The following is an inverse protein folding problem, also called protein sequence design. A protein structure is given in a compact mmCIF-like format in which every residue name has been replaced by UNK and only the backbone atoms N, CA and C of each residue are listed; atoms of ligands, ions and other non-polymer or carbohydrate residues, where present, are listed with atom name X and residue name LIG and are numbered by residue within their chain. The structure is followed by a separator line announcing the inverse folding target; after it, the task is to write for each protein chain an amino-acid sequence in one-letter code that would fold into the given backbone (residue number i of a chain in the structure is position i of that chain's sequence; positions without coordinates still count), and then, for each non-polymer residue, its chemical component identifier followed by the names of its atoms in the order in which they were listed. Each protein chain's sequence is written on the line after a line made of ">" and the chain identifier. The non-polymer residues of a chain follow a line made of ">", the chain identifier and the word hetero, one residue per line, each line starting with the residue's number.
data_IF_065553018780
#
_entry.id   IF_065553018780
#
_cell.length_a   1.000
_cell.length_b   1.000
_cell.length_c   1.000
_cell.angle_alpha   90.00
_cell.angle_beta   90.00
_cell.angle_gamma   90.00
#
_symmetry.space_group_name_H-M   'P 1'
#
loop_
_entity.id
_entity.type
_entity.pdbx_description
1 polymer ?
#
# COMPACT_ATOMS: atom_id res chain seq x y z
N UNK A 1 -1.60 -12.73 16.60
CA UNK A 1 -2.25 -10.98 16.62
C UNK A 1 -0.95 -10.65 16.58
N UNK A 2 -1.81 -8.84 15.59
CA UNK A 2 -0.46 -8.35 15.33
C UNK A 2 -0.51 -6.83 16.33
N UNK A 3 -0.11 -5.67 16.61
CA UNK A 3 -0.38 -4.74 16.75
C UNK A 3 0.01 -3.74 15.79
N UNK A 4 -0.57 -2.55 15.81
CA UNK A 4 0.00 -1.45 14.26
C UNK A 4 -0.15 -0.49 15.16
N UNK A 5 0.44 0.31 14.27
CA UNK A 5 0.43 1.29 14.45
C UNK A 5 0.56 3.02 13.36
N UNK A 6 -0.44 3.70 13.02
CA UNK A 6 -0.51 4.29 11.53
C UNK A 6 -0.12 5.51 12.39
N UNK A 7 0.90 6.22 11.02
CA UNK A 7 1.28 7.65 11.43
C UNK A 7 1.14 8.96 10.04
N UNK A 8 0.26 9.21 10.13
CA UNK A 8 -0.14 10.28 8.69
C UNK A 8 0.53 11.74 9.32
N UNK A 9 1.11 12.44 7.70
CA UNK A 9 1.26 13.56 8.05
C UNK A 9 0.59 14.47 6.51
N UNK A 10 -0.24 14.88 6.55
CA UNK A 10 -1.20 15.74 5.68
C UNK A 10 -0.28 16.68 4.69
N UNK A 11 0.63 17.40 5.48
CA UNK A 11 1.50 18.81 4.68
C UNK A 11 2.55 17.72 3.81
N UNK A 12 3.13 16.48 4.69
CA UNK A 12 4.47 15.98 3.66
C UNK A 12 3.42 14.89 2.40
N UNK A 13 2.58 14.38 2.90
CA UNK A 13 1.52 13.52 2.39
C UNK A 13 2.09 12.34 2.25
N UNK A 14 2.56 12.10 3.67
CA UNK A 14 3.18 10.67 4.31
C UNK A 14 2.53 9.62 4.99
N UNK A 15 2.71 8.77 4.35
CA UNK A 15 1.73 7.99 5.32
C UNK A 15 2.93 6.68 6.24
N UNK A 16 2.99 6.43 7.58
CA UNK A 16 4.01 5.58 7.84
C UNK A 16 2.81 4.31 8.93
N UNK A 17 3.24 3.09 8.38
CA UNK A 17 2.62 1.87 8.86
C UNK A 17 4.01 0.95 10.14
N UNK A 18 3.35 1.16 10.94
CA UNK A 18 4.62 0.37 11.47
C UNK A 18 3.57 -0.56 12.29
N UNK A 19 4.25 -2.78 11.94
CA UNK A 19 3.63 -3.34 12.73
C UNK A 19 4.85 -4.10 13.61
N UNK A 20 3.93 -5.01 14.71
CA UNK A 20 5.10 -6.39 15.36
C UNK A 20 3.98 -7.43 15.58
N UNK A 21 4.57 -7.95 15.87
CA UNK A 21 3.99 -9.50 16.14
C UNK A 21 3.08 -9.54 17.40
N UNK A 22 2.17 -9.98 18.03
CA UNK A 22 2.07 -10.09 19.48
C UNK A 22 2.08 -11.55 19.66
N UNK A 23 1.42 -12.37 18.97
CA UNK A 23 1.76 -14.09 19.16
C UNK A 23 3.01 -14.53 18.65
N UNK A 24 3.60 -15.47 19.60
CA UNK A 24 4.81 -15.74 19.19
C UNK A 24 6.29 -15.16 19.53
N UNK A 25 5.60 -13.75 20.20
CA UNK A 25 6.87 -12.48 20.24
C UNK A 25 7.84 -12.87 21.47
N UNK A 26 7.62 -13.84 22.39
CA UNK A 26 8.51 -14.70 22.88
C UNK A 26 9.76 -15.35 22.00
N UNK A 27 9.34 -15.68 21.24
CA UNK A 27 9.95 -16.78 20.07
C UNK A 27 10.59 -15.71 19.33
N UNK A 28 10.37 -15.03 18.58
CA UNK A 28 10.14 -14.70 17.45
C UNK A 28 9.77 -12.94 17.62
N UNK A 29 10.94 -12.14 17.43
CA UNK A 29 10.39 -10.63 16.94
C UNK A 29 10.37 -10.45 15.56
N UNK A 30 9.10 -9.80 14.81
CA UNK A 30 8.92 -9.19 13.22
C UNK A 30 8.51 -8.16 13.78
N UNK A 31 9.47 -6.65 12.95
CA UNK A 31 8.97 -5.35 13.07
C UNK A 31 8.59 -5.13 11.46
N UNK A 32 7.76 -4.33 11.13
CA UNK A 32 7.37 -4.28 9.82
C UNK A 32 7.50 -2.86 9.46
N UNK A 33 7.72 -1.81 8.86
CA UNK A 33 7.50 -0.21 8.72
C UNK A 33 7.43 -0.54 7.00
N UNK A 34 6.34 0.16 6.72
CA UNK A 34 6.03 0.22 5.57
C UNK A 34 5.87 1.91 5.78
N UNK A 35 6.17 2.73 4.20
CA UNK A 35 6.35 3.94 4.29
C UNK A 35 5.75 4.61 2.92
N UNK A 36 4.81 5.02 2.91
CA UNK A 36 4.59 6.17 1.53
C UNK A 36 4.48 7.61 1.73
N UNK A 37 5.23 7.92 0.42
CA UNK A 37 5.62 8.94 0.40
C UNK A 37 5.44 9.87 -1.52
N UNK A 38 5.29 10.83 -1.41
CA UNK A 38 5.71 11.49 -2.63
C UNK A 38 7.04 10.91 -3.42
N UNK A 39 7.00 10.87 -4.49
CA UNK A 39 8.35 10.72 -5.19
C UNK A 39 8.71 11.92 -5.27
N UNK A 40 10.49 12.58 -4.68
CA UNK A 40 10.70 13.94 -4.95
C UNK A 40 10.85 14.74 -6.69
N UNK A 41 10.83 14.12 -7.54
CA UNK A 41 10.75 13.83 -9.31
C UNK A 41 9.15 14.35 -9.74
N UNK A 42 8.40 13.51 -8.67
CA UNK A 42 7.16 13.63 -9.40
C UNK A 42 6.16 13.14 -7.96
N UNK A 43 6.29 14.49 -7.52
CA UNK A 43 5.11 14.12 -6.01
C UNK A 43 3.62 13.97 -6.58
N UNK A 44 3.28 14.71 -7.85
CA UNK A 44 2.00 14.20 -7.99
C UNK A 44 1.18 13.31 -8.24
N UNK A 45 1.89 13.27 -9.17
CA UNK A 45 1.80 11.45 -10.23
C UNK A 45 2.21 10.09 -9.32
N UNK A 46 3.43 10.17 -8.79
CA UNK A 46 4.37 9.11 -8.03
C UNK A 46 3.99 8.92 -6.49
N UNK A 47 3.84 7.76 -5.93
CA UNK A 47 4.26 7.56 -4.55
C UNK A 47 5.38 6.45 -4.18
N UNK A 48 6.16 7.12 -4.00
CA UNK A 48 7.36 5.62 -3.39
C UNK A 48 6.74 4.92 -2.11
N UNK A 49 6.52 3.58 -2.32
CA UNK A 49 6.29 2.68 -1.18
C UNK A 49 8.07 2.24 -1.36
N UNK A 50 7.91 2.03 0.59
CA UNK A 50 9.30 1.01 1.24
C UNK A 50 8.47 0.33 2.06
N UNK A 51 9.14 -0.60 2.29
CA UNK A 51 9.32 -1.52 2.91
C UNK A 51 10.00 -2.30 3.65
N UNK A 52 10.18 -2.36 5.13
CA UNK A 52 11.27 -2.53 6.14
C UNK A 52 10.82 -3.54 6.81
N UNK A 53 11.30 -5.15 7.36
CA UNK A 53 11.16 -5.31 8.44
C UNK A 53 12.61 -6.14 8.89
N UNK A 54 12.73 -6.09 10.34
CA UNK A 54 13.48 -6.21 11.22
C UNK A 54 12.93 -8.07 11.97
N UNK A 55 13.35 -9.17 12.17
CA UNK A 55 13.22 -10.20 12.20
C UNK A 55 14.44 -10.97 12.93
N UNK A 56 14.17 -10.65 14.51
CA UNK A 56 14.68 -11.29 15.74
C UNK A 56 13.84 -12.71 16.31
N UNK A 57 15.09 -14.10 15.97
CA UNK A 57 14.81 -15.15 16.91
C UNK A 57 15.07 -14.89 18.32
N UNK A 58 14.40 -15.28 19.00
CA UNK A 58 14.69 -15.02 20.86
C UNK A 58 14.99 -16.92 21.15
N UNK A 59 15.39 -17.65 20.63
CA UNK A 59 16.21 -18.91 21.01
C UNK A 59 17.47 -18.64 21.77
N UNK A 60 17.30 -18.73 22.52
CA UNK A 60 18.18 -18.50 23.65
C UNK A 60 19.41 -19.41 23.61
N UNK A 61 20.91 -19.46 23.27
CA UNK A 61 21.55 -20.73 23.34
C UNK A 61 22.19 -21.24 22.26
N UNK A 62 20.56 -21.66 21.24
CA UNK A 62 20.85 -22.69 20.28
C UNK A 62 21.09 -21.48 18.81
N UNK A 63 22.26 -20.85 18.83
CA UNK A 63 22.33 -20.03 17.29
C UNK A 63 22.08 -20.92 16.08
N UNK A 64 22.26 -22.51 15.93
CA UNK A 64 22.10 -22.73 14.90
C UNK A 64 20.50 -22.73 14.59
N UNK A 65 19.85 -23.17 15.40
CA UNK A 65 18.07 -23.04 14.95
C UNK A 65 17.52 -21.78 15.26
N UNK A 66 18.44 -20.71 15.93
CA UNK A 66 18.22 -19.06 16.05
C UNK A 66 18.38 -18.81 14.11
N UNK A 67 19.40 -18.86 13.60
CA UNK A 67 19.79 -18.38 12.60
C UNK A 67 18.95 -19.29 10.99
N UNK A 68 18.45 -20.41 11.54
CA UNK A 68 17.34 -21.51 10.46
C UNK A 68 16.27 -20.87 10.67
N UNK A 69 15.51 -20.20 12.03
CA UNK A 69 13.98 -20.11 12.43
C UNK A 69 14.23 -18.58 11.27
N UNK A 70 14.85 -17.14 11.47
CA UNK A 70 15.50 -16.11 11.14
C UNK A 70 15.51 -16.14 9.58
N UNK A 71 16.60 -16.94 8.71
CA UNK A 71 16.44 -17.43 7.38
C UNK A 71 14.53 -17.50 6.50
N UNK A 72 14.25 -18.93 7.23
CA UNK A 72 13.14 -18.86 7.16
C UNK A 72 11.67 -18.22 6.91
N UNK A 73 12.04 -16.98 8.09
CA UNK A 73 10.47 -16.14 8.44
C UNK A 73 11.42 -14.75 7.10
N UNK A 74 12.24 -14.66 7.21
CA UNK A 74 13.12 -13.22 5.89
C UNK A 74 12.51 -13.87 5.14
N UNK A 75 12.96 -15.42 3.90
CA UNK A 75 11.89 -15.85 3.16
C UNK A 75 10.65 -15.70 2.70
N UNK A 76 10.05 -16.15 3.91
CA UNK A 76 8.29 -15.99 4.13
C UNK A 76 7.94 -14.81 3.90
N UNK A 77 8.78 -13.44 4.48
CA UNK A 77 8.47 -12.14 4.38
C UNK A 77 8.60 -12.17 3.19
N UNK A 78 9.36 -11.95 2.34
CA UNK A 78 10.12 -11.62 1.01
C UNK A 78 8.70 -12.13 0.37
N UNK A 79 8.65 -13.47 -0.02
CA UNK A 79 7.57 -14.06 -0.48
C UNK A 79 6.17 -13.15 -0.62
N UNK A 80 6.10 -13.16 0.92
CA UNK A 80 4.27 -12.35 1.11
C UNK A 80 4.27 -10.51 0.45
N UNK A 81 5.64 -9.99 1.01
CA UNK A 81 5.83 -8.93 0.59
C UNK A 81 5.32 -8.54 -1.24
N UNK A 82 6.22 -9.64 -1.83
CA UNK A 82 5.92 -9.42 -3.56
C UNK A 82 4.32 -10.31 -3.48
N UNK A 83 3.75 -10.95 -3.05
CA UNK A 83 2.57 -11.09 -3.29
C UNK A 83 1.53 -9.99 -3.04
N UNK A 84 1.63 -9.63 -1.69
CA UNK A 84 1.35 -7.86 -1.38
C UNK A 84 1.46 -6.94 -2.10
N UNK A 85 2.42 -6.66 -3.12
CA UNK A 85 2.63 -5.69 -4.12
C UNK A 85 1.76 -5.95 -5.24
N UNK A 86 1.67 -6.93 -5.88
CA UNK A 86 1.15 -7.83 -7.46
C UNK A 86 -0.37 -7.44 -6.68
N UNK A 87 -1.29 -7.75 -5.43
CA UNK A 87 -2.69 -7.37 -5.45
C UNK A 87 -3.14 -6.10 -5.13
N UNK A 88 -2.05 -4.83 -4.21
CA UNK A 88 -2.14 -4.02 -4.35
C UNK A 88 -2.26 -3.45 -5.61
N UNK A 89 -1.36 -3.59 -6.59
CA UNK A 89 -1.06 -3.09 -8.33
C UNK A 89 -2.62 -3.51 -8.84
N UNK A 90 -2.77 -4.36 -8.61
CA UNK A 90 -3.98 -5.45 -9.49
C UNK A 90 -5.29 -4.28 -8.65
N UNK A 91 -5.54 -3.72 -7.40
CA UNK A 91 -6.31 -3.15 -6.80
C UNK A 91 -6.37 -1.52 -7.32
N UNK A 92 -5.22 -1.22 -7.49
CA UNK A 92 -4.64 0.45 -7.96
C UNK A 92 -5.28 0.48 -9.86
N UNK A 93 -5.23 -0.60 -10.45
CA UNK A 93 -5.41 -1.04 -11.83
C UNK A 93 -7.11 -0.48 -12.09
N UNK A 94 -7.29 -1.51 -11.22
CA UNK A 94 -9.02 -2.02 -11.27
C UNK A 94 -9.73 -0.11 -10.89
N UNK A 95 -9.30 0.35 -9.97
CA UNK A 95 -9.51 1.81 -9.26
C UNK A 95 -9.69 2.63 -10.60
N UNK A 96 -8.61 2.69 -10.81
CA UNK A 96 -8.46 3.67 -12.28
C UNK A 96 -9.41 2.98 -13.12
N UNK A 97 -9.50 2.21 -14.05
CA UNK A 97 -10.36 1.62 -14.77
C UNK A 97 -11.68 2.28 -14.64
N UNK A 98 -12.60 2.05 -12.99
CA UNK A 98 -13.65 2.80 -12.74
C UNK A 98 -13.69 4.07 -12.86
N UNK A 99 -12.97 4.61 -12.22
CA UNK A 99 -12.63 6.33 -12.05
C UNK A 99 -12.81 6.89 -13.57
N UNK A 100 -11.89 6.04 -14.71
CA UNK A 100 -12.09 6.79 -15.95
C UNK A 100 -13.75 6.45 -16.33
N UNK A 101 -14.16 5.26 -16.07
CA UNK A 101 -15.62 4.79 -16.53
C UNK A 101 -16.59 5.90 -15.88
N UNK A 102 -16.31 6.35 -15.17
CA UNK A 102 -17.09 7.42 -14.66
C UNK A 102 -17.02 8.86 -15.01
N UNK A 103 -15.97 9.09 -15.56
CA UNK A 103 -15.31 10.57 -16.16
C UNK A 103 -15.86 10.28 -17.41
N UNK A 104 -15.70 9.65 -18.30
CA UNK A 104 -16.37 8.93 -19.65
C UNK A 104 -18.18 9.34 -19.30
N UNK A 105 -18.86 8.84 -18.71
CA UNK A 105 -20.01 8.92 -18.35
C UNK A 105 -20.51 10.26 -18.40
N UNK A 106 -19.80 11.01 -17.29
CA UNK A 106 -20.10 12.94 -17.30
C UNK A 106 -19.89 13.55 -18.14
N UNK A 107 -18.68 13.29 -18.48
CA UNK A 107 -18.49 14.00 -19.66
C UNK A 107 -19.70 13.74 -21.08
N UNK A 108 -20.16 12.85 -21.42
CA UNK A 108 -21.11 12.90 -22.59
C UNK A 108 -22.34 12.85 -21.72
N UNK A 109 -23.06 12.89 -20.93
CA UNK A 109 -24.17 13.36 -19.91
C UNK A 109 -24.07 14.78 -20.20
N UNK A 110 -22.78 15.74 -20.11
CA UNK A 110 -22.75 16.88 -19.73
C UNK A 110 -22.63 17.58 -21.45
N UNK A 111 -22.46 16.88 -22.21
CA UNK A 111 -22.49 17.19 -24.02
C UNK A 111 -23.53 17.18 -24.35
N UNK A 112 -24.13 15.89 -23.88
CA UNK A 112 -25.48 15.88 -23.98
C UNK A 112 -26.59 16.85 -23.47
N UNK A 113 -26.46 17.28 -22.36
CA UNK A 113 -27.41 18.36 -22.09
C UNK A 113 -26.45 19.84 -22.45
N UNK A 114 -25.62 19.74 -22.80
CA UNK A 114 -25.35 21.25 -23.55
C UNK A 114 -25.80 21.48 -25.23
N UNK A 115 -25.44 19.99 -25.53
CA UNK A 115 -26.64 19.95 -27.04
C UNK A 115 -28.38 20.01 -26.97
N UNK A 116 -28.91 19.62 -26.03
CA UNK A 116 -30.58 20.16 -25.50
C UNK A 116 -30.63 21.65 -25.24
N UNK A 117 -29.30 22.56 -24.57
CA UNK A 117 -29.60 23.80 -24.45
C UNK A 117 -29.50 24.70 -25.74
N UNK A 118 -28.22 24.47 -26.48
CA UNK A 118 -28.00 24.80 -27.91
C UNK A 118 -29.41 24.47 -28.92
N UNK A 119 -30.14 23.54 -28.60
CA UNK A 119 -31.52 22.95 -29.50
C UNK A 119 -32.39 24.20 -29.44
N UNK A 120 -32.59 24.29 -28.04
CA UNK A 120 -33.42 25.26 -27.56
C UNK A 120 -33.70 26.83 -27.76
N UNK A 121 -32.08 27.33 -27.53
CA UNK A 121 -31.69 28.31 -27.78
C UNK A 121 -31.93 29.28 -29.29
N UNK A 122 -31.77 28.34 -30.46
CA UNK A 122 -32.39 28.29 -32.00
C UNK A 122 -33.94 28.38 -31.93
N UNK A 123 -34.60 28.50 -31.27
CA UNK A 123 -36.11 28.61 -30.99
C UNK A 123 -36.07 30.64 -31.09
#
# INVERSE_FOLDING_TARGET
>A
MVYETSYVDPVAKKLTLCSMNMTWSDLLNVRETCIYEPVASSPNDKTAFTQRAEITALCGGWQKIKNSIEQFTVERFQQNAAKGKEGFEMVLERARQVFQEQRDILELRQAQQDSKILRQAKI
#
